data_IF_598340410766
#
_entry.id   IF_598340410766
#
_cell.length_a   1.000
_cell.length_b   1.000
_cell.length_c   1.000
_cell.angle_alpha   90.00
_cell.angle_beta   90.00
_cell.angle_gamma   90.00
#
_symmetry.space_group_name_H-M   'P 1'
#
loop_
_entity.id
_entity.type
_entity.pdbx_description
1 polymer ?
#
# COMPACT_ATOMS: atom_id res chain seq x y z
N UNK A 1 2.42 9.45 24.08
CA UNK A 1 1.03 9.21 24.05
C UNK A 1 0.60 8.45 22.97
N UNK A 2 -0.23 7.35 23.21
CA UNK A 2 -0.75 6.68 21.91
C UNK A 2 -1.79 7.12 21.38
N UNK A 3 -2.09 7.81 20.02
CA UNK A 3 -2.92 8.21 19.76
C UNK A 3 -3.91 7.43 19.70
N UNK A 4 -5.40 7.70 19.48
CA UNK A 4 -6.32 6.66 18.89
C UNK A 4 -6.76 7.11 17.45
N UNK A 5 -7.40 6.01 16.55
CA UNK A 5 -7.44 6.22 15.31
C UNK A 5 -8.21 7.10 15.02
N UNK A 6 -9.05 7.81 15.39
CA UNK A 6 -9.63 9.29 14.87
C UNK A 6 -8.66 10.43 15.52
N UNK A 7 -7.88 10.35 16.09
CA UNK A 7 -7.05 11.29 16.35
C UNK A 7 -5.80 11.35 15.23
N UNK A 8 -5.56 10.09 14.84
CA UNK A 8 -4.22 9.76 14.19
C UNK A 8 -4.94 10.19 12.62
N UNK A 9 -5.70 9.90 12.17
CA UNK A 9 -6.37 9.84 11.01
C UNK A 9 -7.08 11.89 10.76
N UNK A 10 -7.52 12.22 11.69
CA UNK A 10 -7.32 13.67 11.48
C UNK A 10 -6.62 14.64 11.28
N UNK A 11 -5.07 13.91 12.26
CA UNK A 11 -4.13 14.93 12.37
C UNK A 11 -3.22 14.23 10.73
N UNK A 12 -3.26 13.28 10.75
CA UNK A 12 -2.72 13.03 9.11
C UNK A 12 -2.91 13.86 8.03
N UNK A 13 -4.56 13.84 8.36
CA UNK A 13 -5.32 14.61 7.20
C UNK A 13 -4.84 16.18 7.05
N UNK A 14 -5.06 16.56 8.40
CA UNK A 14 -4.16 18.15 8.46
C UNK A 14 -3.05 17.84 8.39
N UNK A 15 -1.82 17.42 8.41
CA UNK A 15 -0.75 17.49 7.69
C UNK A 15 -0.57 17.57 6.68
N UNK A 16 -1.64 16.74 5.66
CA UNK A 16 -1.20 16.26 4.53
C UNK A 16 -2.16 18.33 3.63
N UNK A 17 -3.12 18.53 4.09
CA UNK A 17 -3.83 19.58 3.79
C UNK A 17 -3.41 20.87 4.65
N UNK A 18 -2.45 21.28 5.42
CA UNK A 18 -1.81 22.68 5.94
C UNK A 18 -2.10 23.77 4.96
N UNK A 19 -2.78 24.98 5.76
CA UNK A 19 -3.30 26.00 5.44
C UNK A 19 -4.22 26.20 4.77
N UNK A 20 -4.61 25.29 4.48
CA UNK A 20 -6.26 24.95 3.72
C UNK A 20 -7.51 25.40 4.71
N UNK A 21 -8.48 25.89 4.11
CA UNK A 21 -10.11 25.89 4.59
C UNK A 21 -11.36 24.61 4.76
N UNK A 22 -11.08 24.09 6.09
CA UNK A 22 -11.49 23.11 6.13
C UNK A 22 -13.03 22.98 6.97
N UNK A 23 -14.51 23.18 6.96
CA UNK A 23 -15.08 22.68 7.88
C UNK A 23 -15.24 21.32 8.38
N UNK A 24 -15.64 21.27 10.07
CA UNK A 24 -15.75 19.80 10.70
C UNK A 24 -16.82 19.36 10.08
N UNK A 25 -17.81 19.59 9.21
CA UNK A 25 -18.54 18.73 8.41
C UNK A 25 -17.70 18.00 6.93
N UNK A 26 -16.92 18.83 6.47
CA UNK A 26 -16.47 18.30 5.28
C UNK A 26 -15.22 17.63 5.93
N UNK A 27 -14.25 17.66 7.09
CA UNK A 27 -13.83 16.45 7.94
C UNK A 27 -14.47 15.38 8.31
N UNK A 28 -15.53 15.03 8.77
CA UNK A 28 -16.70 14.20 8.79
C UNK A 28 -16.73 13.39 7.48
N UNK A 29 -17.36 14.18 6.60
CA UNK A 29 -17.35 13.64 5.24
C UNK A 29 -16.24 12.92 4.40
N UNK A 30 -14.53 13.62 4.88
CA UNK A 30 -13.70 12.74 4.12
C UNK A 30 -12.92 11.67 4.86
N UNK A 31 -13.25 11.86 6.15
CA UNK A 31 -12.98 10.95 7.25
C UNK A 31 -13.67 9.70 7.83
N UNK A 32 -15.01 9.75 6.70
CA UNK A 32 -15.89 8.94 7.11
C UNK A 32 -16.63 8.54 8.42
N UNK A 33 -16.32 9.72 9.42
CA UNK A 33 -16.74 9.78 10.53
C UNK A 33 -17.70 10.83 11.11
N UNK A 34 -19.12 10.81 11.96
CA UNK A 34 -19.85 11.76 12.51
C UNK A 34 -19.00 12.75 12.99
N UNK A 35 -20.05 14.21 12.62
CA UNK A 35 -19.47 15.21 12.73
C UNK A 35 -19.51 15.50 14.15
N UNK A 36 -20.08 14.78 15.41
CA UNK A 36 -19.47 14.74 16.82
C UNK A 36 -18.37 13.90 17.53
N UNK A 37 -18.14 13.25 16.67
CA UNK A 37 -16.59 12.46 16.69
C UNK A 37 -15.39 13.81 16.16
N UNK A 38 -15.41 14.28 14.99
CA UNK A 38 -14.61 15.13 14.55
C UNK A 38 -14.53 16.25 15.69
N UNK A 39 -15.68 16.95 16.12
CA UNK A 39 -15.66 17.77 16.97
C UNK A 39 -14.73 17.53 18.10
N UNK A 40 -14.95 16.60 18.98
CA UNK A 40 -14.78 15.94 20.06
C UNK A 40 -12.83 15.64 19.93
N UNK A 41 -12.47 15.00 18.92
CA UNK A 41 -11.22 14.50 18.42
C UNK A 41 -10.53 15.98 18.15
N UNK A 42 -11.05 16.70 17.52
CA UNK A 42 -10.71 18.49 16.64
C UNK A 42 -9.89 18.74 18.59
N UNK A 43 -11.32 18.84 19.24
CA UNK A 43 -10.86 19.53 20.51
C UNK A 43 -10.03 19.00 21.42
N UNK A 44 -9.70 17.87 21.53
CA UNK A 44 -8.45 16.97 21.94
C UNK A 44 -7.72 17.52 21.65
N UNK A 45 -7.13 16.97 20.25
CA UNK A 45 -6.19 17.52 19.81
C UNK A 45 -5.42 19.01 19.67
N UNK A 46 -6.29 20.20 20.07
CA UNK A 46 -6.31 21.48 19.94
C UNK A 46 -5.86 21.42 21.82
N UNK A 47 -6.61 21.04 22.52
CA UNK A 47 -6.23 20.76 23.97
C UNK A 47 -4.84 20.18 24.44
N UNK A 48 -4.72 18.97 23.70
CA UNK A 48 -3.39 18.47 23.63
C UNK A 48 -1.77 19.43 22.91
N UNK A 49 -2.66 20.48 22.21
CA UNK A 49 -1.75 21.28 21.65
C UNK A 49 -0.51 20.69 20.11
N UNK A 50 -1.32 19.43 20.18
CA UNK A 50 -0.48 18.92 18.57
C UNK A 50 -1.42 19.30 17.27
N UNK A 51 -2.36 19.95 17.70
CA UNK A 51 -3.08 21.21 16.63
C UNK A 51 -3.18 22.83 16.74
N UNK A 52 -2.93 23.51 15.92
CA UNK A 52 -3.24 24.95 16.48
C UNK A 52 -4.40 25.13 15.42
N UNK A 53 -5.27 25.90 15.71
CA UNK A 53 -6.43 27.14 15.17
C UNK A 53 -5.20 28.63 14.36
N UNK A 54 -5.46 28.50 13.29
CA UNK A 54 -4.73 30.01 12.84
C UNK A 54 -5.79 31.05 12.59
N UNK A 55 -6.93 30.45 11.89
CA UNK A 55 -8.29 30.87 11.98
C UNK A 55 -9.13 30.22 11.46
N UNK A 56 -10.02 31.13 11.52
CA UNK A 56 -12.04 30.28 11.48
C UNK A 56 -11.37 28.58 10.34
N UNK A 57 -11.54 27.61 10.61
CA UNK A 57 -11.46 25.95 9.80
C UNK A 57 -10.57 26.06 9.17
N UNK A 58 -8.59 26.70 9.43
CA UNK A 58 -7.65 26.35 9.15
C UNK A 58 -6.67 26.12 10.28
N UNK A 59 -6.18 24.69 10.46
CA UNK A 59 -5.43 23.85 11.14
C UNK A 59 -3.91 23.66 10.51
N UNK A 60 -3.24 24.29 11.82
CA UNK A 60 -1.68 23.47 11.51
C UNK A 60 -1.47 22.55 12.59
N UNK A 61 -0.57 21.52 11.94
CA UNK A 61 0.37 20.83 12.83
C UNK A 61 1.16 21.67 14.02
N UNK A 62 1.51 21.41 14.89
CA UNK A 62 2.42 22.00 15.96
C UNK A 62 3.44 20.85 15.98
N UNK A 63 4.95 21.62 16.36
CA UNK A 63 5.68 20.78 16.31
C UNK A 63 5.95 19.61 17.56
N UNK A 64 5.03 19.37 18.16
CA UNK A 64 4.30 18.35 19.48
C UNK A 64 3.58 17.06 18.54
N UNK A 65 2.70 17.73 17.25
CA UNK A 65 1.83 17.14 16.63
C UNK A 65 3.18 16.01 15.93
N UNK A 66 3.60 16.69 15.11
CA UNK A 66 4.49 15.99 14.17
C UNK A 66 5.52 15.07 15.14
N UNK A 67 6.18 15.24 16.55
CA UNK A 67 6.64 14.61 17.31
C UNK A 67 5.74 13.27 17.59
N UNK A 68 4.17 13.62 17.99
CA UNK A 68 3.47 12.41 18.10
C UNK A 68 3.36 11.43 17.00
N UNK A 69 3.69 12.16 16.21
CA UNK A 69 3.17 11.30 14.51
C UNK A 69 4.50 10.46 14.25
N UNK A 70 5.70 10.59 14.57
CA UNK A 70 6.64 10.12 14.44
C UNK A 70 7.05 8.68 14.65
N UNK A 71 6.74 8.16 15.37
CA UNK A 71 6.48 6.63 15.87
C UNK A 71 5.76 5.67 14.82
N UNK A 72 4.63 6.58 13.92
CA UNK A 72 3.86 6.23 12.78
C UNK A 72 4.49 6.26 11.19
N UNK A 73 5.66 6.66 11.51
CA UNK A 73 6.32 6.99 9.73
C UNK A 73 6.86 6.01 9.19
N UNK A 74 6.26 5.65 8.10
CA UNK A 74 6.56 5.31 7.08
C UNK A 74 7.64 5.34 6.77
N UNK A 75 8.89 4.36 6.36
CA UNK A 75 10.26 4.46 6.18
C UNK A 75 10.96 3.88 5.27
N UNK A 76 9.77 3.40 4.43
CA UNK A 76 10.53 2.96 3.19
C UNK A 76 9.30 2.07 1.99
N UNK A 77 9.44 1.63 1.37
CA UNK A 77 8.52 1.42 0.04
C UNK A 77 9.30 0.07 -0.45
N UNK A 78 8.63 -1.27 -0.60
CA UNK A 78 9.62 -2.10 -1.06
C UNK A 78 8.42 -2.96 -2.28
N UNK A 79 9.26 -2.93 -3.79
CA UNK A 79 8.42 -3.26 -4.95
C UNK A 79 8.54 -4.72 -5.13
N UNK A 80 7.58 -5.72 -5.14
CA UNK A 80 7.73 -6.57 -5.74
C UNK A 80 7.50 -6.94 -7.40
N UNK A 81 8.60 -6.84 -8.12
CA UNK A 81 8.47 -6.71 -9.47
C UNK A 81 9.00 -7.97 -10.14
N UNK A 82 9.04 -8.86 -9.88
CA UNK A 82 10.47 -10.00 -10.38
C UNK A 82 9.49 -11.32 -11.15
N UNK A 83 7.79 -11.00 -11.14
CA UNK A 83 7.18 -11.68 -12.04
C UNK A 83 7.17 -11.53 -13.68
N UNK A 84 7.13 -12.70 -14.49
CA UNK A 84 6.55 -12.59 -15.88
C UNK A 84 5.53 -11.69 -16.19
N UNK A 85 4.63 -12.17 -15.86
CA UNK A 85 3.39 -11.27 -16.36
C UNK A 85 2.72 -11.93 -18.04
N UNK A 86 2.89 -13.19 -18.08
CA UNK A 86 2.61 -13.95 -18.97
C UNK A 86 1.03 -13.79 -19.58
N UNK A 87 0.07 -13.18 -18.52
CA UNK A 87 -1.41 -12.84 -18.95
C UNK A 87 -1.32 -11.40 -20.01
N UNK A 88 -0.14 -10.71 -20.12
CA UNK A 88 0.12 -9.41 -21.35
C UNK A 88 0.54 -9.69 -22.12
N UNK A 89 1.14 -11.17 -22.51
CA UNK A 89 1.66 -11.32 -23.75
C UNK A 89 1.01 -10.63 -24.97
N UNK A 90 1.04 -10.15 -25.87
CA UNK A 90 2.65 -10.08 -26.18
C UNK A 90 3.33 -8.87 -25.69
N UNK A 91 2.52 -8.02 -25.11
CA UNK A 91 3.50 -6.72 -24.30
C UNK A 91 4.39 -7.10 -23.95
N UNK A 92 4.36 -8.04 -22.56
CA UNK A 92 5.35 -8.14 -21.70
C UNK A 92 6.70 -9.48 -22.25
N UNK A 93 6.42 -10.15 -23.62
CA UNK A 93 7.24 -10.88 -24.32
C UNK A 93 9.16 -9.93 -24.07
N UNK A 94 8.86 -8.11 -24.17
CA UNK A 94 10.39 -7.76 -23.88
C UNK A 94 10.16 -6.61 -23.35
N UNK A 95 8.99 -6.62 -22.04
CA UNK A 95 8.68 -5.23 -21.07
C UNK A 95 8.47 -6.20 -20.28
N UNK A 96 9.20 -5.81 -18.73
CA UNK A 96 8.18 -5.96 -17.72
C UNK A 96 6.74 -5.52 -17.50
N UNK A 97 5.96 -6.12 -16.87
CA UNK A 97 4.86 -5.76 -16.49
C UNK A 97 4.36 -4.19 -16.13
N UNK A 98 5.56 -4.23 -14.86
CA UNK A 98 5.37 -2.71 -14.02
C UNK A 98 6.13 -1.49 -15.06
N UNK A 99 7.04 -1.88 -16.21
CA UNK A 99 7.42 -1.39 -17.40
C UNK A 99 6.32 -0.66 -18.38
N UNK A 100 5.24 -1.35 -18.75
CA UNK A 100 4.33 -1.19 -19.89
C UNK A 100 4.17 0.29 -19.81
N UNK A 101 3.74 0.83 -20.49
CA UNK A 101 3.22 2.59 -20.50
C UNK A 101 2.08 2.23 -20.75
N UNK A 102 0.99 3.19 -19.72
CA UNK A 102 -0.13 3.58 -19.96
C UNK A 102 -0.70 4.91 -19.70
N UNK A 103 -1.15 5.53 -21.04
CA UNK A 103 -1.14 6.74 -21.11
C UNK A 103 -0.01 7.54 -21.25
N UNK A 104 1.05 6.88 -21.81
CA UNK A 104 2.21 7.31 -21.58
C UNK A 104 3.21 7.51 -20.21
N UNK A 105 3.19 7.09 -19.36
CA UNK A 105 3.57 6.65 -18.06
C UNK A 105 3.70 5.25 -17.83
N UNK A 106 4.70 5.08 -17.52
CA UNK A 106 4.93 3.31 -16.48
C UNK A 106 4.02 2.87 -15.92
N UNK A 107 3.92 2.00 -15.85
CA UNK A 107 2.85 1.65 -14.47
C UNK A 107 3.41 1.63 -13.30
N UNK A 108 4.44 1.28 -13.07
CA UNK A 108 4.85 1.40 -11.65
C UNK A 108 5.21 2.93 -10.99
N UNK A 109 5.63 4.18 -11.92
CA UNK A 109 5.84 5.01 -11.90
C UNK A 109 4.83 6.15 -11.01
N UNK A 110 3.43 5.68 -11.32
CA UNK A 110 2.62 5.67 -10.48
C UNK A 110 2.51 5.88 -9.46
N UNK A 111 2.94 4.69 -8.89
CA UNK A 111 3.34 4.05 -7.40
C UNK A 111 4.76 4.98 -6.77
N UNK A 112 5.76 5.02 -7.17
CA UNK A 112 6.69 6.21 -7.28
C UNK A 112 7.03 7.14 -6.95
N UNK A 113 5.78 7.53 -7.82
CA UNK A 113 5.34 9.19 -7.77
C UNK A 113 4.74 9.34 -6.31
N UNK A 114 3.82 8.97 -6.02
CA UNK A 114 2.94 8.87 -4.90
C UNK A 114 4.00 8.73 -4.15
N UNK A 115 4.93 7.36 -3.50
CA UNK A 115 5.70 7.32 -2.81
C UNK A 115 6.69 8.03 -2.61
N UNK A 116 7.63 9.34 -3.09
CA UNK A 116 8.41 10.38 -3.38
C UNK A 116 7.43 11.36 -2.79
N UNK A 117 6.10 11.25 -3.27
CA UNK A 117 5.37 12.68 -2.96
C UNK A 117 5.33 12.04 -1.31
N UNK A 118 4.95 11.35 -0.62
CA UNK A 118 4.61 10.87 0.65
C UNK A 118 6.18 11.24 1.07
N UNK A 119 7.12 11.51 0.73
CA UNK A 119 8.60 11.73 1.31
C UNK A 119 9.43 10.57 2.08
N UNK A 120 8.71 9.56 1.31
CA UNK A 120 9.56 8.10 1.26
C UNK A 120 10.65 7.52 0.37
N UNK A 121 11.68 7.87 0.72
CA UNK A 121 13.19 7.74 0.07
C UNK A 121 13.96 6.56 -0.24
N UNK A 122 13.57 5.73 0.49
CA UNK A 122 14.54 4.69 0.96
C UNK A 122 13.32 3.08 0.45
N UNK A 123 13.75 3.16 -1.01
CA UNK A 123 13.04 2.42 -2.04
C UNK A 123 13.75 1.25 -2.43
N UNK A 124 12.69 0.16 -2.29
CA UNK A 124 13.62 -1.24 -3.14
C UNK A 124 12.74 -1.91 -3.94
N UNK A 125 13.14 -2.30 -5.30
CA UNK A 125 12.66 -2.96 -6.46
C UNK A 125 13.11 -4.32 -6.23
N UNK A 126 12.18 -5.43 -5.92
CA UNK A 126 12.67 -6.61 -6.01
C UNK A 126 12.50 -7.13 -7.43
N UNK A 127 13.61 -7.45 -8.34
CA UNK A 127 13.39 -7.90 -9.76
C UNK A 127 14.09 -9.02 -10.22
N UNK A 128 13.31 -9.51 -11.35
CA UNK A 128 13.35 -11.10 -11.68
C UNK A 128 13.50 -10.51 -13.35
N UNK A 129 12.24 -11.38 -13.84
CA UNK A 129 12.33 -11.15 -15.23
C UNK A 129 12.23 -9.97 -16.15
N UNK A 130 13.41 -9.60 -16.84
CA UNK A 130 13.99 -8.23 -17.34
C UNK A 130 14.02 -7.65 -16.64
N UNK A 131 14.74 -7.78 -15.82
CA UNK A 131 15.35 -7.12 -14.23
C UNK A 131 15.66 -5.69 -14.88
N UNK A 132 17.00 -5.96 -15.62
CA UNK A 132 17.93 -5.23 -15.99
C UNK A 132 17.57 -3.93 -16.67
N UNK A 133 15.71 -3.95 -17.44
CA UNK A 133 15.08 -2.62 -17.60
C UNK A 133 14.54 -2.19 -16.92
N UNK A 134 14.66 -1.95 -15.94
CA UNK A 134 14.19 -1.49 -14.33
C UNK A 134 15.40 -0.57 -14.20
N UNK A 135 16.41 -0.42 -14.94
CA UNK A 135 17.29 0.88 -14.96
C UNK A 135 16.92 1.93 -15.49
N UNK A 136 16.13 2.04 -16.00
CA UNK A 136 15.65 3.01 -17.01
C UNK A 136 15.03 3.57 -16.12
N UNK A 137 14.40 3.27 -14.65
CA UNK A 137 13.72 4.09 -13.68
C UNK A 137 14.71 4.94 -12.41
N UNK A 138 16.11 4.40 -13.05
CA UNK A 138 17.44 5.50 -12.29
C UNK A 138 17.15 6.96 -12.41
N UNK A 139 16.75 6.98 -13.71
CA UNK A 139 16.99 8.44 -14.39
C UNK A 139 16.06 9.64 -13.54
N UNK A 140 15.01 8.98 -13.23
CA UNK A 140 13.91 10.12 -12.77
C UNK A 140 14.15 9.37 -11.09
N UNK A 141 14.68 8.23 -10.50
CA UNK A 141 14.76 8.00 -9.42
C UNK A 141 15.89 7.20 -8.73
N UNK A 142 16.72 8.16 -8.60
CA UNK A 142 18.24 7.47 -8.64
C UNK A 142 18.67 6.92 -7.46
N UNK A 143 18.04 7.21 -6.36
CA UNK A 143 18.31 6.42 -5.07
C UNK A 143 17.40 4.99 -5.06
N UNK A 144 16.82 4.50 -6.28
CA UNK A 144 16.01 3.36 -6.06
C UNK A 144 17.21 2.19 -6.01
N UNK A 145 17.10 1.17 -5.02
CA UNK A 145 17.68 -0.12 -5.07
C UNK A 145 17.17 -1.26 -5.43
N UNK A 146 18.05 -2.15 -5.84
CA UNK A 146 17.41 -3.28 -6.66
C UNK A 146 17.75 -4.68 -6.13
N UNK A 147 17.51 -5.73 -5.99
CA UNK A 147 16.96 -6.68 -5.66
C UNK A 147 17.32 -8.03 -6.53
N UNK A 148 17.77 -8.93 -7.21
CA UNK A 148 17.80 -9.83 -7.95
C UNK A 148 16.79 -10.73 -7.15
N UNK A 149 15.89 -11.43 -7.23
CA UNK A 149 15.26 -12.84 -7.79
C UNK A 149 15.13 -13.80 -8.69
N UNK A 150 16.59 -14.68 -8.21
CA UNK A 150 16.84 -15.78 -9.07
C UNK A 150 15.66 -16.72 -9.27
N UNK A 151 14.95 -16.96 -8.45
CA UNK A 151 13.63 -17.81 -7.66
C UNK A 151 12.45 -17.27 -8.74
N UNK A 152 12.37 -16.10 -9.29
CA UNK A 152 11.08 -15.71 -10.10
C UNK A 152 10.53 -16.93 -10.98
N UNK A 153 10.64 -17.91 -11.43
CA UNK A 153 10.09 -18.88 -12.64
C UNK A 153 10.40 -19.95 -11.62
N UNK A 154 10.76 -20.07 -10.32
CA UNK A 154 10.78 -21.28 -10.18
C UNK A 154 9.75 -21.29 -8.75
N UNK A 155 9.17 -20.05 -8.20
CA UNK A 155 8.13 -20.32 -7.13
C UNK A 155 7.39 -19.20 -7.29
N UNK A 156 6.07 -18.77 -6.62
CA UNK A 156 5.45 -18.11 -6.74
C UNK A 156 6.15 -16.56 -5.97
N UNK A 157 5.28 -15.19 -5.55
CA UNK A 157 5.94 -13.88 -5.52
C UNK A 157 6.25 -13.99 -3.83
N UNK A 158 6.47 -15.36 -2.89
CA UNK A 158 6.69 -15.80 -2.02
C UNK A 158 8.55 -15.37 -1.90
N UNK A 159 8.90 -16.13 -2.63
CA UNK A 159 10.15 -15.87 -2.95
C UNK A 159 10.87 -14.10 -2.79
N UNK A 160 10.51 -13.26 -3.49
CA UNK A 160 10.24 -11.94 -3.77
C UNK A 160 10.31 -11.36 -2.04
N UNK A 161 9.24 -11.91 -1.77
CA UNK A 161 9.30 -11.73 0.08
C UNK A 161 10.51 -11.87 1.23
N UNK A 162 10.81 -13.27 0.68
CA UNK A 162 11.54 -14.05 1.32
C UNK A 162 13.36 -13.22 1.22
N UNK A 163 13.28 -12.92 0.35
CA UNK A 163 14.53 -11.82 0.04
C UNK A 163 14.55 -10.79 1.06
N UNK A 164 13.55 -9.79 1.15
CA UNK A 164 13.61 -8.81 1.71
C UNK A 164 12.43 -9.06 3.12
N UNK A 165 12.64 -9.87 4.02
CA UNK A 165 11.97 -10.26 4.90
C UNK A 165 12.25 -9.58 6.02
N UNK A 166 13.86 -9.43 6.11
CA UNK A 166 14.51 -7.90 7.21
C UNK A 166 14.42 -6.50 7.09
N UNK A 167 13.61 -6.35 5.87
CA UNK A 167 13.21 -5.12 5.48
C UNK A 167 11.88 -4.70 6.35
N UNK A 168 11.21 -5.63 6.32
CA UNK A 168 9.50 -5.30 6.71
C UNK A 168 9.31 -4.21 7.51
N UNK A 169 10.08 -4.07 8.32
CA UNK A 169 9.74 -3.22 9.96
C UNK A 169 9.81 -1.52 9.03
N UNK A 170 8.44 -0.87 9.36
CA UNK A 170 7.94 0.33 8.68
C UNK A 170 7.77 0.43 7.74
N UNK A 171 7.85 -0.56 6.57
CA UNK A 171 7.50 -0.58 5.07
C UNK A 171 6.28 -0.60 4.77
N UNK A 172 5.85 -0.12 3.28
CA UNK A 172 5.13 -0.23 2.74
C UNK A 172 5.89 -1.62 1.97
N UNK A 173 4.99 -2.61 1.80
CA UNK A 173 5.04 -3.75 0.33
C UNK A 173 4.05 -3.29 -0.73
N UNK A 174 4.63 -2.93 -2.03
CA UNK A 174 3.58 -2.96 -3.19
C UNK A 174 3.74 -3.66 -4.14
N UNK A 175 2.80 -4.52 -4.76
CA UNK A 175 3.00 -4.80 -6.07
C UNK A 175 2.69 -4.17 -7.48
N UNK A 176 3.58 -4.04 -8.28
CA UNK A 176 4.25 -3.11 -9.39
C UNK A 176 3.35 -3.33 -10.19
N UNK A 177 2.28 -3.80 -10.44
CA UNK A 177 1.22 -3.84 -11.63
C UNK A 177 0.26 -2.73 -11.17
N UNK A 178 -0.13 -2.38 -10.43
CA UNK A 178 -1.02 -1.51 -9.78
C UNK A 178 -0.98 0.28 -10.59
N UNK A 179 -1.90 0.41 -11.56
CA UNK A 179 -2.13 1.64 -12.10
C UNK A 179 -2.62 2.38 -10.87
N UNK A 180 -1.77 3.55 -10.41
CA UNK A 180 -2.58 4.19 -9.32
C UNK A 180 -3.30 5.69 -9.78
N UNK A 181 -4.30 5.65 -9.57
CA UNK A 181 -4.68 6.93 -10.33
C UNK A 181 -5.22 8.20 -8.50
N UNK A 182 -5.18 7.75 -8.10
CA UNK A 182 -5.06 9.04 -6.33
C UNK A 182 -4.00 8.17 -5.40
N UNK A 183 -2.93 9.75 -5.45
CA UNK A 183 -1.91 9.52 -5.04
C UNK A 183 -1.86 9.54 -3.74
N UNK A 184 -2.84 9.60 -3.23
CA UNK A 184 -3.39 10.12 -1.36
C UNK A 184 -3.32 8.77 -0.61
N UNK A 185 -3.88 7.86 -1.54
CA UNK A 185 -3.91 6.19 -0.39
C UNK A 185 -2.39 5.90 -0.02
N UNK A 186 -1.26 6.74 -0.65
CA UNK A 186 0.40 6.17 -0.27
C UNK A 186 0.47 7.34 0.59
N UNK A 187 0.52 7.37 1.78
CA UNK A 187 0.70 8.04 3.44
C UNK A 187 2.20 7.86 4.13
N UNK A 188 2.67 9.07 4.24
CA UNK A 188 3.91 9.55 4.93
C UNK A 188 3.50 8.50 6.57
N UNK A 189 2.56 8.45 7.15
CA UNK A 189 2.51 7.82 8.75
C UNK A 189 1.27 6.78 7.96
N UNK A 190 1.23 5.57 9.05
CA UNK A 190 0.13 4.30 9.04
C UNK A 190 0.47 3.88 10.16
N UNK A 191 -1.50 4.10 10.43
CA UNK A 191 -1.55 4.07 12.38
C UNK A 191 -0.98 2.01 12.45
N UNK A 192 -1.36 1.54 11.91
CA UNK A 192 -1.28 0.11 12.26
C UNK A 192 -0.51 -0.41 10.82
N UNK A 193 -0.38 -1.70 11.13
CA UNK A 193 0.12 -3.06 9.79
C UNK A 193 -1.44 -2.90 9.16
N UNK A 194 -1.49 -2.91 7.85
CA UNK A 194 -2.97 -2.75 7.01
C UNK A 194 -2.14 -3.14 5.46
N UNK A 195 -3.34 -3.48 5.02
CA UNK A 195 -4.00 -3.69 3.15
C UNK A 195 -5.07 -2.88 2.90
N UNK A 196 -4.30 -2.72 1.57
CA UNK A 196 -5.61 -2.15 0.84
C UNK A 196 -6.59 -2.93 0.38
N UNK A 197 -7.56 -2.41 0.78
CA UNK A 197 -9.12 -3.37 -0.11
C UNK A 197 -10.05 -2.56 -0.43
N UNK A 198 -11.09 -3.01 -1.54
CA UNK A 198 -12.11 -2.06 -2.22
C UNK A 198 -13.52 -2.87 -1.63
N UNK A 199 -13.60 -1.95 -1.03
CA UNK A 199 -15.63 -2.65 -0.55
C UNK A 199 -16.40 -3.26 -1.31
N UNK A 200 -16.91 -4.35 -2.13
CA UNK A 200 -17.39 -4.67 -3.06
C UNK A 200 -18.57 -5.93 -2.43
N UNK A 201 -19.95 -5.98 -2.86
CA UNK A 201 -20.79 -6.96 -2.86
C UNK A 201 -20.56 -8.04 -3.00
N UNK A 202 -19.96 -8.12 -4.61
CA UNK A 202 -19.12 -9.94 -5.13
C UNK A 202 -18.05 -9.30 -5.87
N UNK A 203 -17.29 -10.43 -5.72
CA UNK A 203 -15.94 -10.48 -6.62
C UNK A 203 -15.19 -12.18 -7.10
N UNK A 204 -14.75 -12.01 -7.80
CA UNK A 204 -14.23 -13.78 -8.12
C UNK A 204 -12.56 -13.34 -7.45
N UNK A 205 -11.87 -12.36 -7.33
CA UNK A 205 -10.68 -12.28 -6.82
C UNK A 205 -10.43 -12.36 -5.48
N UNK A 206 -9.62 -12.28 -5.31
CA UNK A 206 -8.56 -12.11 -3.27
C UNK A 206 -9.49 -11.43 -2.78
N UNK A 207 -9.78 -11.87 -1.89
CA UNK A 207 -10.49 -11.13 -1.16
C UNK A 207 -10.59 -10.84 0.70
N UNK A 208 -10.59 -10.34 1.10
CA UNK A 208 -10.64 -10.07 2.88
C UNK A 208 -12.27 -10.32 2.96
N UNK A 209 -12.15 -10.86 4.41
CA UNK A 209 -13.48 -11.19 5.13
C UNK A 209 -12.72 -10.24 6.36
N UNK A 210 -13.46 -9.09 7.28
CA UNK A 210 -13.48 -8.48 7.86
C UNK A 210 -14.36 -8.22 9.22
N UNK A 211 -13.71 -8.27 10.21
CA UNK A 211 -14.60 -7.83 11.48
C UNK A 211 -14.07 -6.97 12.28
N UNK A 212 -15.04 -5.87 12.59
CA UNK A 212 -14.42 -4.49 12.72
C UNK A 212 -13.21 -4.25 12.79
N UNK A 213 -12.99 -3.96 11.57
CA UNK A 213 -11.81 -3.31 10.46
C UNK A 213 -10.79 -4.50 10.61
N UNK A 214 -10.74 -5.34 11.30
CA UNK A 214 -9.63 -6.19 10.81
C UNK A 214 -9.50 -7.29 9.85
N UNK A 215 -8.29 -8.07 9.27
CA UNK A 215 -8.84 -8.68 8.07
C UNK A 215 -8.99 -9.93 8.93
N UNK A 216 -10.08 -11.02 8.87
CA UNK A 216 -9.85 -12.44 9.50
C UNK A 216 -10.08 -13.59 8.40
N UNK A 217 -10.07 -13.27 7.85
CA UNK A 217 -10.08 -14.61 6.57
C UNK A 217 -9.13 -13.60 5.23
N UNK A 218 -8.49 -14.58 4.40
CA UNK A 218 -8.43 -14.33 3.11
C UNK A 218 -9.17 -15.66 2.17
N UNK A 219 -9.32 -15.16 1.32
CA UNK A 219 -10.01 -15.97 0.27
C UNK A 219 -10.27 -15.57 -1.18
N UNK A 220 -10.74 -16.84 -2.23
CA UNK A 220 -10.74 -16.24 -4.08
C UNK A 220 -11.99 -16.42 -4.33
N UNK A 221 -12.86 -15.77 -4.58
CA UNK A 221 -14.17 -15.31 -4.74
C UNK A 221 -14.90 -15.09 -3.23
N UNK A 222 -15.52 -14.02 -3.18
CA UNK A 222 -16.37 -13.62 -2.14
C UNK A 222 -17.52 -12.34 -2.23
N UNK A 223 -18.50 -12.91 -1.33
CA UNK A 223 -19.52 -11.58 -1.10
C UNK A 223 -19.52 -10.90 -0.12
N UNK A 224 -19.99 -9.81 -0.20
CA UNK A 224 -19.42 -8.92 0.98
C UNK A 224 -18.48 -8.64 1.67
N UNK A 225 -17.68 -8.32 0.81
CA UNK A 225 -15.84 -8.46 1.08
C UNK A 225 -15.10 -7.36 0.58
N UNK A 226 -13.96 -7.21 0.92
CA UNK A 226 -13.19 -5.93 0.54
C UNK A 226 -12.17 -7.35 -0.60
N UNK A 227 -11.98 -6.55 -1.45
CA UNK A 227 -11.67 -7.13 -2.87
C UNK A 227 -10.42 -6.67 -2.42
N UNK A 228 -9.00 -7.53 -2.36
CA UNK A 228 -7.86 -7.37 -2.35
C UNK A 228 -7.00 -6.38 -3.32
N UNK A 229 -6.20 -5.38 -3.02
CA UNK A 229 -5.07 -4.46 -3.89
C UNK A 229 -3.76 -4.61 -3.26
N UNK A 230 -2.60 -4.91 -4.09
CA UNK A 230 -1.59 -4.87 -3.45
C UNK A 230 -0.67 -4.39 -2.58
N UNK A 231 -0.88 -3.38 -2.10
CA UNK A 231 -0.02 -2.33 -1.32
C UNK A 231 -0.66 -2.82 0.18
N UNK A 232 0.15 -2.99 1.24
CA UNK A 232 -0.33 -3.15 2.53
C UNK A 232 1.46 -2.47 3.40
N UNK A 233 0.84 -2.02 4.65
CA UNK A 233 1.95 -1.19 5.29
C UNK A 233 2.32 -2.40 6.41
N UNK A 234 3.71 -2.33 6.83
CA UNK A 234 3.86 -3.52 8.40
C UNK A 234 4.61 -2.41 9.03
N UNK A 235 4.31 -2.15 9.89
CA UNK A 235 4.69 -1.53 11.37
C UNK A 235 5.96 -2.23 11.81
N UNK A 236 6.58 -2.09 12.75
CA UNK A 236 7.62 -2.33 13.37
C UNK A 236 7.60 -3.60 13.50
N UNK A 237 7.22 -3.88 14.77
CA UNK A 237 6.44 -5.24 15.44
C UNK A 237 5.89 -6.12 14.17
N UNK A 238 5.06 -5.96 13.28
CA UNK A 238 4.38 -7.21 12.99
C UNK A 238 5.47 -7.24 11.35
N UNK A 239 6.51 -6.26 11.23
CA UNK A 239 6.90 -6.45 9.83
C UNK A 239 8.36 -7.55 10.82
N UNK A 240 8.94 -7.31 11.94
CA UNK A 240 9.48 -8.10 12.48
C UNK A 240 9.13 -10.08 12.68
N UNK A 241 7.86 -9.80 12.87
CA UNK A 241 7.09 -11.24 13.10
C UNK A 241 6.77 -11.86 11.85
N UNK A 242 6.77 -10.86 10.43
CA UNK A 242 6.17 -11.28 9.47
C UNK A 242 7.99 -11.72 9.15
N UNK A 243 8.92 -11.23 9.38
CA UNK A 243 10.06 -11.83 8.57
C UNK A 243 10.49 -13.21 9.09
N UNK A 244 9.98 -13.30 10.72
CA UNK A 244 10.15 -14.74 10.95
C UNK A 244 9.09 -15.62 10.47
N UNK A 245 8.04 -15.85 10.52
CA UNK A 245 7.13 -16.50 9.14
C UNK A 245 7.39 -16.61 8.23
N UNK A 246 8.27 -15.58 7.20
CA UNK A 246 8.14 -15.61 5.71
C UNK A 246 9.06 -16.89 6.06
N UNK A 247 9.90 -16.77 6.51
CA UNK A 247 11.45 -17.45 6.76
C UNK A 247 10.58 -18.73 6.63
N UNK A 248 9.84 -19.43 7.82
CA UNK A 248 9.22 -20.98 8.10
C UNK A 248 8.18 -21.32 7.23
N UNK A 249 7.59 -20.33 6.54
CA UNK A 249 6.61 -20.72 5.13
C UNK A 249 7.57 -20.80 4.06
N UNK A 250 8.28 -20.35 3.71
CA UNK A 250 9.15 -20.87 2.65
C UNK A 250 9.94 -21.67 3.02
N UNK A 251 9.97 -22.42 4.05
CA UNK A 251 10.81 -23.86 4.12
C UNK A 251 10.16 -24.72 4.32
N UNK A 252 8.92 -24.68 4.24
CA UNK A 252 7.59 -25.63 4.64
C UNK A 252 7.78 -26.30 3.68
N UNK A 253 7.06 -27.75 3.16
CA UNK A 253 6.57 -28.74 1.90
C UNK A 253 5.69 -27.67 1.58
N UNK A 254 5.42 -27.55 0.27
CA UNK A 254 4.88 -26.31 -0.32
C UNK A 254 4.88 -25.08 -0.43
N UNK A 255 5.79 -24.69 0.26
CA UNK A 255 5.98 -23.01 0.62
C UNK A 255 6.05 -22.17 -0.18
N UNK A 256 6.90 -22.72 -1.04
CA UNK A 256 7.50 -22.13 -2.49
C UNK A 256 6.95 -22.05 -3.53
N UNK A 257 5.51 -22.27 -3.09
CA UNK A 257 3.97 -22.45 -4.54
C UNK A 257 3.16 -21.53 -3.76
N UNK A 258 3.59 -21.01 -2.28
CA UNK A 258 2.40 -19.56 -1.81
C UNK A 258 2.70 -18.29 -2.20
N UNK A 259 2.01 -17.60 -2.31
CA UNK A 259 1.73 -16.05 -2.25
C UNK A 259 2.16 -15.48 -1.23
N UNK A 260 2.93 -14.38 -0.62
CA UNK A 260 3.51 -13.84 -0.01
C UNK A 260 2.71 -13.41 0.95
N UNK A 261 1.54 -13.10 0.53
CA UNK A 261 0.31 -12.33 1.00
C UNK A 261 -0.54 -13.88 1.87
N UNK A 262 -0.06 -15.05 1.57
CA UNK A 262 -0.86 -15.95 2.57
C UNK A 262 0.17 -16.21 3.78
N UNK A 263 1.09 -15.84 4.01
CA UNK A 263 1.91 -16.33 5.12
C UNK A 263 1.38 -15.41 6.20
N UNK A 264 0.94 -14.31 6.28
CA UNK A 264 0.30 -13.29 7.31
C UNK A 264 -1.35 -13.57 7.24
N UNK A 265 -1.93 -13.73 5.71
CA UNK A 265 -3.22 -13.69 5.76
C UNK A 265 -3.92 -14.89 6.30
N UNK A 266 -3.51 -16.02 6.14
CA UNK A 266 -3.76 -17.09 5.60
C UNK A 266 -2.88 -18.36 6.74
N UNK A 267 -1.40 -18.61 6.66
CA UNK A 267 -0.85 -19.40 7.03
C UNK A 267 -0.44 -19.29 8.98
N UNK A 268 -0.04 -17.85 9.03
CA UNK A 268 0.32 -17.38 10.68
C UNK A 268 -0.67 -15.98 10.70
N UNK A 269 -1.99 -16.52 10.11
CA UNK A 269 -3.25 -15.64 10.61
C UNK A 269 -3.15 -15.01 11.96
N UNK A 270 -2.86 -15.93 13.44
CA UNK A 270 -2.93 -15.67 14.54
C UNK A 270 -1.70 -14.91 14.87
N UNK A 271 -0.62 -14.56 14.32
CA UNK A 271 0.96 -13.90 14.42
C UNK A 271 -0.01 -12.40 14.42
N UNK A 272 -0.50 -12.47 13.31
CA UNK A 272 -0.75 -10.69 12.48
C UNK A 272 -2.04 -10.39 13.02
N UNK A 273 -2.08 -8.99 13.32
CA UNK A 273 -3.34 -8.36 13.38
C UNK A 273 -3.45 -7.25 12.58
N UNK A 274 -3.77 -7.51 11.07
CA UNK A 274 -4.29 -6.70 9.75
C UNK A 274 -5.18 -6.17 9.61
N UNK A 275 -5.10 -4.47 9.75
CA UNK A 275 -6.54 -3.99 9.46
C UNK A 275 -6.65 -3.88 7.89
N UNK A 276 -8.26 -3.91 7.53
CA UNK A 276 -8.23 -3.31 6.10
C UNK A 276 -8.45 -1.66 6.35
N UNK A 277 -7.40 -1.15 5.22
CA UNK A 277 -7.36 0.25 4.74
C UNK A 277 -8.27 0.28 3.25
N UNK A 278 -9.21 1.15 3.81
CA UNK A 278 -10.38 0.98 2.93
C UNK A 278 -10.08 1.79 1.55
N UNK A 279 -9.86 1.11 0.34
CA UNK A 279 -10.03 2.20 -1.18
C UNK A 279 -11.15 2.07 -2.20
N UNK A 280 -11.44 2.93 -2.75
CA UNK A 280 -12.45 2.71 -3.72
C UNK A 280 -11.79 2.19 -5.06
N UNK A 281 -12.84 2.14 -6.17
CA UNK A 281 -12.34 1.59 -7.60
C UNK A 281 -12.24 2.77 -8.41
N UNK A 282 -12.18 3.85 -8.45
CA UNK A 282 -11.49 5.07 -9.00
C UNK A 282 -10.46 5.47 -8.68
N UNK A 283 -9.48 4.91 -7.10
CA UNK A 283 -8.53 5.18 -7.27
C UNK A 283 -7.45 4.46 -7.40
N UNK A 284 -7.50 3.10 -7.65
CA UNK A 284 -6.42 1.97 -8.56
C UNK A 284 -7.04 1.49 -9.30
N UNK A 285 -6.49 0.81 -9.97
CA UNK A 285 -6.86 -0.47 -11.13
C UNK A 285 -5.05 -1.67 -11.28
N UNK A 286 -5.94 -2.46 -11.41
CA UNK A 286 -4.69 -3.85 -11.47
C UNK A 286 -5.04 -3.87 -12.87
N UNK A 287 -4.02 -4.31 -13.80
CA UNK A 287 -4.25 -4.57 -15.06
C UNK A 287 -3.76 -5.87 -15.21
N UNK A 288 -4.68 -7.08 -15.37
CA UNK A 288 -4.22 -8.27 -15.10
C UNK A 288 -4.16 -8.70 -16.25
N UNK A 289 -4.50 -8.26 -17.63
CA UNK A 289 -4.68 -8.84 -19.06
C UNK A 289 -4.47 -8.31 -20.02
N UNK A 290 -4.02 -8.38 -20.68
CA UNK A 290 -3.65 -7.49 -22.15
C UNK A 290 -4.99 -6.75 -22.73
N UNK A 291 -6.53 -7.81 -22.94
CA UNK A 291 -7.89 -7.03 -22.91
C UNK A 291 -8.05 -6.05 -22.10
N UNK A 292 -7.66 -5.54 -20.66
CA UNK A 292 -7.84 -5.01 -19.61
C UNK A 292 -7.03 -3.60 -20.51
N UNK A 293 -5.41 -3.96 -20.60
CA UNK A 293 -5.04 -3.22 -21.18
C UNK A 293 -5.75 -2.41 -22.18
N UNK A 294 -5.82 -2.52 -23.25
CA UNK A 294 -6.27 -2.33 -24.66
C UNK A 294 -7.73 -1.64 -23.74
N UNK A 295 -8.76 -1.67 -23.04
CA UNK A 295 -9.94 -1.10 -22.56
C UNK A 295 -9.35 0.26 -21.99
N UNK A 296 -8.00 -0.06 -21.15
CA UNK A 296 -7.34 1.31 -20.68
C UNK A 296 -6.66 2.24 -21.58
N UNK A 297 -6.23 1.51 -22.36
CA UNK A 297 -5.46 2.70 -22.96
C UNK A 297 -5.52 2.06 -24.36
N UNK A 298 -6.17 3.13 -25.27
CA UNK A 298 -6.76 2.25 -27.16
C UNK A 298 -5.19 2.31 -27.97
N UNK A 299 -3.93 3.29 -27.34
CA UNK A 299 -3.08 2.69 -28.22
C UNK A 299 -2.40 1.41 -28.51
N UNK A 300 -3.15 0.86 -27.44
CA UNK A 300 -3.26 -0.94 -27.41
C UNK A 300 -4.00 -1.40 -28.59
N UNK A 301 -5.06 -0.84 -28.76
CA UNK A 301 -6.16 -1.13 -30.30
C UNK A 301 -5.49 -1.37 -31.64
N UNK A 302 -4.11 -2.11 -31.49
CA UNK A 302 -3.70 -2.66 -32.84
C UNK A 302 -4.69 -3.72 -33.33
#
# INVERSE_FOLDING_TARGET
MTLTLNQFELLVYIERHQNTKITQRALAKQLDVSLGVVNKTLAELLESEMLRSIRNSVYDVTLKGYETLEPYRVKKAIFLAAGFGSRMVPITLNTPKPLVLVHGKRIIETLLDAVVAAGIEDITIVRGYLGEQFDVLLHKYPKIKFIENPLYNETNNISSAYLIKDMMEGAYVLESDLLLYNPEIIRKYEYATNYCGIKVDVTDDWCFHTKKGYITKLGVGGKDCHQMVGISYWNKEDGKTMAEDIETVFRMPGGKEKYWDEVALAECLHHHKVMVKPVHQEDIVEIDTFKELKQIDPIYNV
#
